data_IF_717975973089
#
_entry.id   IF_717975973089
#
_cell.length_a   1.000
_cell.length_b   1.000
_cell.length_c   1.000
_cell.angle_alpha   90.00
_cell.angle_beta   90.00
_cell.angle_gamma   90.00
#
_symmetry.space_group_name_H-M   'P 1'
#
loop_
_entity.id
_entity.type
_entity.pdbx_description
1 polymer ?
#
# COMPACT_ATOMS: atom_id res chain seq x y z
N UNK A 1 34.50 -35.81 -72.89
CA UNK A 1 34.55 -35.08 -71.68
C UNK A 1 33.31 -33.66 -71.60
N UNK A 2 32.49 -34.47 -70.80
CA UNK A 2 31.08 -33.50 -70.66
C UNK A 2 29.92 -34.02 -69.48
N UNK A 3 30.65 -34.82 -68.77
CA UNK A 3 29.81 -35.44 -67.47
C UNK A 3 30.50 -35.25 -66.46
N UNK A 4 31.20 -34.21 -66.22
CA UNK A 4 32.01 -34.26 -64.49
C UNK A 4 31.68 -32.84 -64.13
N UNK A 5 31.08 -31.95 -64.64
CA UNK A 5 30.53 -30.50 -63.89
C UNK A 5 28.90 -30.71 -62.89
N UNK A 6 28.82 -32.14 -63.00
CA UNK A 6 26.88 -31.81 -62.37
C UNK A 6 26.60 -32.63 -61.11
N UNK A 7 27.91 -32.06 -60.04
CA UNK A 7 28.08 -33.28 -59.12
C UNK A 7 28.63 -32.03 -58.05
N UNK A 8 28.47 -30.81 -57.95
CA UNK A 8 28.55 -29.97 -56.95
C UNK A 8 27.37 -29.18 -56.04
N UNK A 9 26.36 -29.57 -56.46
CA UNK A 9 25.31 -28.49 -56.44
C UNK A 9 24.03 -29.10 -55.93
N UNK A 10 24.22 -29.83 -54.85
CA UNK A 10 23.43 -30.72 -54.21
C UNK A 10 23.74 -30.93 -52.70
N UNK A 11 24.20 -29.96 -51.83
CA UNK A 11 24.56 -30.05 -50.85
C UNK A 11 23.95 -28.92 -49.58
N UNK A 12 23.78 -27.62 -49.88
CA UNK A 12 23.92 -26.49 -49.31
C UNK A 12 22.21 -25.84 -49.39
N UNK A 13 21.30 -26.23 -48.78
CA UNK A 13 20.59 -25.68 -48.03
C UNK A 13 19.39 -26.45 -47.06
N UNK A 14 20.12 -27.44 -46.15
CA UNK A 14 18.97 -27.85 -45.28
C UNK A 14 19.98 -27.44 -44.06
N UNK A 15 19.07 -26.16 -43.62
CA UNK A 15 19.35 -25.27 -42.44
C UNK A 15 18.70 -24.30 -42.44
N UNK A 16 17.03 -24.39 -42.36
CA UNK A 16 16.29 -23.30 -41.80
C UNK A 16 15.94 -23.76 -40.63
N UNK A 17 16.71 -23.32 -39.47
CA UNK A 17 16.45 -23.60 -38.33
C UNK A 17 15.28 -22.79 -38.07
N UNK A 18 14.26 -23.66 -37.26
CA UNK A 18 13.38 -22.56 -36.53
C UNK A 18 13.55 -21.70 -35.33
N UNK A 19 14.05 -20.72 -35.78
CA UNK A 19 14.12 -19.44 -34.78
C UNK A 19 12.61 -19.45 -34.35
N UNK A 20 12.21 -20.25 -32.93
CA UNK A 20 11.34 -19.87 -31.82
C UNK A 20 11.63 -18.44 -31.74
N UNK A 21 10.34 -17.15 -31.89
CA UNK A 21 11.21 -15.87 -31.10
C UNK A 21 11.03 -16.17 -29.84
N UNK A 22 12.33 -15.30 -29.11
CA UNK A 22 12.16 -15.47 -27.83
C UNK A 22 11.06 -15.26 -27.23
N UNK A 23 10.17 -16.58 -25.94
CA UNK A 23 9.17 -15.62 -25.49
C UNK A 23 9.50 -14.64 -24.88
N UNK A 24 8.69 -13.64 -25.27
CA UNK A 24 8.90 -12.69 -24.57
C UNK A 24 7.89 -12.90 -23.04
N UNK A 25 8.43 -13.39 -21.90
CA UNK A 25 7.40 -12.75 -20.93
C UNK A 25 7.24 -11.25 -20.79
N UNK A 26 6.22 -11.07 -20.58
CA UNK A 26 6.01 -9.43 -20.74
C UNK A 26 5.30 -9.64 -19.25
N UNK A 27 6.20 -9.96 -18.49
CA UNK A 27 5.81 -9.61 -17.06
C UNK A 27 5.37 -7.77 -17.16
N UNK A 28 3.67 -8.00 -16.51
CA UNK A 28 2.92 -6.50 -15.95
C UNK A 28 4.06 -5.65 -15.34
N UNK A 29 5.00 -6.24 -15.10
CA UNK A 29 6.55 -5.55 -13.82
C UNK A 29 6.45 -3.94 -14.51
N UNK A 30 6.45 -4.22 -16.06
CA UNK A 30 7.24 -2.68 -16.52
C UNK A 30 6.13 -1.55 -16.61
N UNK A 31 5.01 -1.73 -16.11
CA UNK A 31 3.88 -0.26 -15.78
C UNK A 31 4.21 0.99 -14.58
N UNK A 32 4.68 1.52 -14.51
CA UNK A 32 5.11 2.74 -13.33
C UNK A 32 3.96 2.85 -12.31
N UNK A 33 3.72 2.17 -11.43
CA UNK A 33 2.81 2.77 -10.36
C UNK A 33 2.57 3.90 -10.19
N UNK A 34 1.27 3.83 -10.39
CA UNK A 34 0.74 5.04 -10.22
C UNK A 34 -0.62 5.38 -8.86
N UNK A 35 -0.05 6.11 -8.23
CA UNK A 35 -1.06 6.39 -7.40
C UNK A 35 -2.79 6.59 -7.71
N UNK A 36 -3.42 6.94 -7.05
CA UNK A 36 -5.18 6.48 -7.19
C UNK A 36 -5.47 8.25 -6.91
N UNK A 37 -6.37 8.94 -7.65
CA UNK A 37 -7.04 10.06 -7.07
C UNK A 37 -7.68 9.82 -5.68
N UNK A 38 -7.35 10.78 -4.83
CA UNK A 38 -8.40 10.01 -3.70
C UNK A 38 -9.23 10.81 -3.26
N UNK A 39 -10.51 10.50 -3.03
CA UNK A 39 -11.46 11.10 -2.29
C UNK A 39 -12.04 10.76 -0.82
N UNK A 40 -11.83 12.14 -0.09
CA UNK A 40 -11.60 12.64 1.07
C UNK A 40 -12.93 12.10 2.05
N UNK A 41 -12.72 11.06 2.65
CA UNK A 41 -14.17 10.66 3.96
C UNK A 41 -14.45 11.69 3.95
N UNK A 42 -15.84 11.63 4.61
CA UNK A 42 -16.34 12.46 5.89
C UNK A 42 -15.52 12.40 7.24
N UNK A 43 -15.87 13.61 8.24
CA UNK A 43 -15.08 14.06 8.71
C UNK A 43 -15.59 13.28 9.86
N UNK A 44 -14.97 12.06 10.77
CA UNK A 44 -15.28 11.36 11.83
C UNK A 44 -16.33 12.01 12.50
N UNK A 45 -17.10 10.10 12.54
CA UNK A 45 -17.91 10.60 13.59
C UNK A 45 -16.95 9.53 15.02
N UNK A 46 -17.44 9.70 16.10
CA UNK A 46 -16.98 9.46 17.39
C UNK A 46 -17.05 7.82 17.76
N UNK A 47 -18.33 7.77 17.24
CA UNK A 47 -19.66 5.95 17.05
C UNK A 47 -18.57 5.28 16.63
N UNK A 48 -17.93 5.46 15.15
CA UNK A 48 -17.06 4.93 14.17
C UNK A 48 -16.01 4.79 14.48
N UNK A 49 -14.91 5.43 15.51
CA UNK A 49 -14.14 5.60 15.84
C UNK A 49 -13.20 3.88 16.95
N UNK A 50 -12.24 3.15 16.39
CA UNK A 50 -11.40 2.09 16.97
C UNK A 50 -10.40 2.38 17.74
N UNK A 51 -9.97 2.20 18.77
CA UNK A 51 -9.26 2.44 19.37
C UNK A 51 -8.00 1.24 19.04
N UNK A 52 -6.88 1.59 18.71
CA UNK A 52 -5.63 0.67 18.85
C UNK A 52 -4.69 0.71 19.79
N UNK A 53 -3.49 -0.06 20.33
CA UNK A 53 -2.00 0.27 20.33
C UNK A 53 -1.57 0.16 19.37
N UNK A 54 -0.38 1.22 19.14
CA UNK A 54 0.45 1.53 18.44
C UNK A 54 2.23 0.07 18.81
N UNK A 55 1.72 0.03 20.20
CA UNK A 55 2.88 -0.88 20.73
C UNK A 55 4.38 -0.49 21.11
N UNK A 56 3.51 1.31 21.62
CA UNK A 56 4.86 2.46 22.07
C UNK A 56 3.91 3.24 23.72
N UNK A 57 4.96 3.03 24.60
CA UNK A 57 3.99 3.69 25.55
C UNK A 57 4.03 5.51 25.34
N UNK A 58 2.97 5.90 25.53
CA UNK A 58 2.19 7.26 25.31
C UNK A 58 1.38 7.08 26.18
N UNK A 59 0.90 8.58 26.62
CA UNK A 59 -0.58 9.56 27.14
C UNK A 59 -1.34 9.58 26.05
N UNK A 60 -1.17 9.27 24.95
CA UNK A 60 -2.50 9.39 23.58
C UNK A 60 -3.18 8.04 23.23
N UNK A 61 -4.81 8.35 23.03
CA UNK A 61 -4.87 7.50 22.46
C UNK A 61 -5.25 7.29 20.83
N UNK A 62 -5.18 6.23 20.63
CA UNK A 62 -4.54 6.39 18.56
C UNK A 62 -6.08 5.80 18.29
N UNK A 63 -6.82 6.47 17.44
CA UNK A 63 -8.22 5.30 16.53
C UNK A 63 -8.08 5.76 15.64
N UNK A 64 -8.59 4.68 14.70
CA UNK A 64 -9.15 5.07 13.24
C UNK A 64 -10.97 4.90 13.52
N UNK A 65 -11.02 5.64 12.36
CA UNK A 65 -12.69 5.62 11.85
C UNK A 65 -12.54 4.19 10.55
N UNK A 66 -13.18 3.51 11.29
CA UNK A 66 -13.86 2.34 10.23
C UNK A 66 -14.42 2.58 9.13
N UNK A 67 -15.36 3.73 8.87
CA UNK A 67 -15.63 3.76 8.36
C UNK A 67 -15.17 4.35 6.88
N UNK A 68 -14.36 5.34 7.23
CA UNK A 68 -13.18 5.61 6.34
C UNK A 68 -12.25 4.66 5.51
N UNK A 69 -11.65 3.81 5.88
CA UNK A 69 -11.06 2.47 5.92
C UNK A 69 -11.53 2.47 3.97
N UNK A 70 -10.11 2.69 2.83
CA UNK A 70 -10.27 2.17 1.83
C UNK A 70 -9.36 1.52 1.56
N UNK A 71 -9.39 0.28 0.34
CA UNK A 71 -8.09 -0.13 0.05
C UNK A 71 -8.25 0.38 -1.36
N UNK A 72 -6.94 1.16 -1.90
CA UNK A 72 -7.11 0.82 -3.36
C UNK A 72 -6.70 0.10 -4.08
N UNK A 73 -6.69 -0.01 -5.69
CA UNK A 73 -6.06 -1.13 -6.31
C UNK A 73 -4.55 -0.78 -6.51
N UNK A 74 -4.29 0.69 -6.44
CA UNK A 74 -2.83 1.20 -6.04
C UNK A 74 -2.14 0.50 -5.06
N UNK A 75 -3.16 -0.68 -4.45
CA UNK A 75 -2.14 -1.03 -3.42
C UNK A 75 -1.67 -0.48 -2.38
N UNK A 76 -2.87 0.93 -2.04
CA UNK A 76 -2.85 1.72 -0.88
C UNK A 76 -3.74 1.82 0.06
N UNK A 77 -3.68 1.48 1.63
CA UNK A 77 -4.48 1.59 2.73
C UNK A 77 -4.78 3.19 2.86
N UNK A 78 -6.30 3.59 2.95
CA UNK A 78 -6.48 4.89 2.60
C UNK A 78 -7.55 4.57 4.24
N UNK A 79 -7.29 5.67 5.18
CA UNK A 79 -8.20 5.99 6.94
C UNK A 79 -7.78 6.95 7.07
N UNK A 80 -8.75 7.81 8.24
CA UNK A 80 -8.90 8.69 8.78
C UNK A 80 -7.71 8.14 10.30
N UNK A 81 -6.87 8.37 10.75
CA UNK A 81 -6.19 8.46 12.12
C UNK A 81 -6.64 9.56 12.86
N UNK A 82 -7.44 9.41 14.17
CA UNK A 82 -7.38 10.60 15.20
C UNK A 82 -6.98 9.85 16.42
N UNK A 83 -5.61 11.30 16.53
CA UNK A 83 -4.88 10.84 17.72
C UNK A 83 -5.28 12.10 19.31
N UNK A 84 -5.68 11.59 20.17
CA UNK A 84 -6.46 11.74 21.24
C UNK A 84 -5.25 12.56 22.77
N UNK A 85 -4.95 13.44 23.15
CA UNK A 85 -4.35 13.85 23.84
C UNK A 85 -4.86 13.29 25.25
N UNK A 86 -4.25 13.31 26.08
CA UNK A 86 -4.92 13.36 27.86
C UNK A 86 -5.54 14.08 28.24
N UNK A 87 -5.30 15.88 27.12
CA UNK A 87 -5.82 16.81 27.75
C UNK A 87 -7.23 16.95 26.04
N UNK A 88 -7.54 15.68 25.94
CA UNK A 88 -8.88 15.84 24.80
C UNK A 88 -8.75 16.82 24.10
N UNK A 89 -7.57 16.67 23.71
CA UNK A 89 -7.34 17.45 22.02
C UNK A 89 -7.09 16.76 20.90
N UNK A 90 -7.73 16.53 20.18
CA UNK A 90 -8.15 15.97 18.79
C UNK A 90 -7.22 16.03 17.71
N UNK A 91 -6.22 15.52 17.21
CA UNK A 91 -5.15 15.80 15.92
C UNK A 91 -6.02 14.38 14.60
N UNK A 92 -6.91 14.98 14.02
CA UNK A 92 -7.34 14.43 12.96
C UNK A 92 -6.65 14.24 11.53
N UNK A 93 -6.42 13.34 10.83
CA UNK A 93 -5.40 12.97 9.59
C UNK A 93 -6.44 12.15 8.91
N UNK A 94 -6.09 12.46 7.64
CA UNK A 94 -6.68 11.76 5.96
C UNK A 94 -5.13 10.79 5.66
N UNK A 95 -5.16 9.47 6.02
CA UNK A 95 -3.98 8.82 5.69
C UNK A 95 -3.31 8.01 4.55
N UNK A 96 -2.77 7.94 4.19
CA UNK A 96 -2.45 6.07 3.21
C UNK A 96 -0.88 5.72 3.26
N UNK A 97 -1.40 4.35 4.18
CA UNK A 97 0.12 3.66 4.01
C UNK A 97 -0.11 2.82 2.68
N UNK A 98 1.25 2.57 2.39
CA UNK A 98 1.88 1.66 0.86
C UNK A 98 2.47 0.55 1.83
N UNK A 99 2.07 -0.62 1.46
CA UNK A 99 2.58 -2.12 2.70
C UNK A 99 3.59 -1.89 1.76
N UNK A 100 4.02 -2.43 0.55
CA UNK A 100 4.62 -3.21 -0.68
C UNK A 100 6.23 -1.78 -0.35
N UNK A 101 5.79 -0.35 0.10
CA UNK A 101 7.32 0.18 0.04
C UNK A 101 7.30 0.80 1.44
N UNK A 102 6.83 0.22 2.16
CA UNK A 102 6.76 0.67 3.88
C UNK A 102 6.91 2.27 4.17
N UNK A 103 5.99 2.62 3.52
CA UNK A 103 5.69 4.21 3.25
C UNK A 103 4.16 4.78 3.52
N UNK A 104 4.12 6.18 3.95
CA UNK A 104 2.69 6.67 4.29
C UNK A 104 2.48 7.82 3.30
N UNK A 105 1.29 8.65 3.18
CA UNK A 105 1.40 9.63 2.73
C UNK A 105 -0.22 10.97 3.47
N UNK A 106 0.01 12.02 3.85
CA UNK A 106 -0.78 12.37 4.51
C UNK A 106 -1.71 13.61 2.93
N UNK A 107 -3.18 12.89 3.71
CA UNK A 107 -3.82 13.73 2.09
C UNK A 107 -4.36 14.85 2.95
N UNK A 108 -4.86 14.60 4.13
CA UNK A 108 -5.63 15.75 4.63
C UNK A 108 -5.82 16.19 5.93
N UNK A 109 -5.77 16.98 6.64
CA UNK A 109 -5.68 17.69 7.55
C UNK A 109 -6.78 17.60 8.20
N UNK A 110 -8.24 17.32 9.46
CA UNK A 110 -9.33 17.56 9.68
C UNK A 110 -8.72 19.07 10.73
N UNK A 111 -9.71 19.94 10.92
CA UNK A 111 -10.00 21.11 11.53
C UNK A 111 -10.87 21.00 12.92
N UNK A 112 -11.30 21.84 13.77
CA UNK A 112 -12.18 21.56 14.58
C UNK A 112 -13.83 22.09 14.22
N UNK A 113 -13.83 22.96 12.89
CA UNK A 113 -14.95 22.87 12.18
C UNK A 113 -15.14 21.59 11.76
N UNK A 114 -14.61 20.74 11.69
CA UNK A 114 -15.00 19.20 11.50
C UNK A 114 -14.89 19.17 9.43
N UNK A 115 -13.87 20.29 9.34
CA UNK A 115 -13.97 19.87 7.51
C UNK A 115 -12.40 19.89 7.66
N UNK A 116 -12.05 19.40 6.25
CA UNK A 116 -10.50 19.03 5.93
C UNK A 116 -9.62 20.18 5.17
N UNK A 117 -8.78 20.25 5.05
CA UNK A 117 -7.75 20.97 4.59
C UNK A 117 -6.62 20.27 3.63
N UNK A 118 -6.17 20.41 2.84
CA UNK A 118 -5.16 19.60 2.48
C UNK A 118 -3.73 20.22 3.27
N UNK A 119 -2.61 19.53 3.33
CA UNK A 119 -1.13 19.82 4.26
C UNK A 119 -0.25 20.38 2.91
N UNK A 120 0.61 21.24 4.08
CA UNK A 120 1.70 21.65 3.01
C UNK A 120 2.82 20.87 2.39
N UNK A 121 2.84 19.54 2.70
CA UNK A 121 3.60 18.80 2.13
C UNK A 121 2.85 17.49 2.38
N UNK A 122 2.40 16.93 0.97
CA UNK A 122 1.62 15.26 0.68
C UNK A 122 2.83 14.84 -0.15
N UNK A 123 4.25 14.24 0.20
CA UNK A 123 5.00 13.32 0.07
C UNK A 123 4.65 12.13 0.97
N UNK A 124 4.92 11.22 -0.18
CA UNK A 124 5.11 9.38 0.41
C UNK A 124 6.59 9.78 1.17
N UNK A 125 5.95 9.35 2.52
CA UNK A 125 7.74 9.57 3.67
C UNK A 125 7.49 7.89 3.95
N UNK A 126 8.93 7.75 3.87
CA UNK A 126 9.65 6.11 4.61
C UNK A 126 8.62 6.04 6.34
N UNK A 127 8.52 5.10 6.58
CA UNK A 127 7.96 4.67 8.38
C UNK A 127 9.20 4.41 8.69
N UNK A 128 10.10 4.30 8.28
CA UNK A 128 11.61 3.36 8.93
C UNK A 128 12.15 4.75 9.70
N UNK A 129 12.66 4.37 11.34
CA UNK A 129 13.37 5.34 11.65
C UNK A 129 12.44 6.84 12.09
N UNK A 130 11.53 6.84 12.14
CA UNK A 130 10.79 8.17 12.03
C UNK A 130 10.10 8.12 13.40
N UNK A 131 10.44 9.04 14.42
CA UNK A 131 9.84 8.64 16.00
C UNK A 131 9.01 9.39 16.09
N UNK A 132 8.29 10.21 15.08
CA UNK A 132 6.58 10.79 14.89
C UNK A 132 5.39 9.67 14.32
N UNK A 133 6.05 8.87 13.26
CA UNK A 133 5.32 7.89 12.86
C UNK A 133 4.81 6.37 13.24
N UNK A 134 4.99 6.51 14.91
CA UNK A 134 4.92 4.81 15.71
C UNK A 134 3.50 4.56 15.88
N UNK A 135 2.33 5.26 15.37
CA UNK A 135 1.00 5.06 15.31
C UNK A 135 0.88 4.44 13.74
N UNK A 136 1.20 4.99 12.92
CA UNK A 136 1.47 4.62 11.22
C UNK A 136 2.14 3.42 11.35
N UNK A 137 3.44 3.25 12.26
CA UNK A 137 4.20 1.90 12.24
C UNK A 137 3.53 0.69 12.70
N UNK A 138 2.50 0.92 13.86
CA UNK A 138 1.40 0.23 14.45
C UNK A 138 0.83 -0.41 13.90
N UNK A 139 -0.28 0.55 13.15
CA UNK A 139 -1.05 0.39 11.74
C UNK A 139 -0.42 -0.82 10.90
N UNK A 140 0.64 -0.31 9.94
CA UNK A 140 1.32 -0.88 9.28
C UNK A 140 1.85 -2.39 9.37
N UNK A 141 2.77 -2.41 10.62
CA UNK A 141 3.17 -3.37 10.68
C UNK A 141 2.42 -4.47 11.84
N UNK A 142 1.33 -4.47 12.46
CA UNK A 142 1.11 -5.27 13.30
C UNK A 142 -0.69 -5.54 12.64
N UNK A 143 -1.54 -4.34 11.60
CA UNK A 143 -2.22 -4.46 11.85
C UNK A 143 -2.95 -5.07 10.15
N UNK A 144 -2.49 -3.69 9.27
CA UNK A 144 -2.97 -3.90 7.72
C UNK A 144 -1.75 -4.03 6.76
N UNK A 145 -0.51 -4.18 7.11
CA UNK A 145 0.91 -4.94 6.26
C UNK A 145 1.24 -6.31 7.05
N UNK A 146 0.36 -7.38 6.98
CA UNK A 146 1.28 -8.35 7.86
C UNK A 146 2.39 -8.97 6.60
N UNK A 147 3.93 -9.56 6.87
CA UNK A 147 4.66 -9.52 5.75
C UNK A 147 4.81 -8.57 4.77
N UNK A 148 4.92 -7.22 4.97
CA UNK A 148 4.86 -6.29 3.62
C UNK A 148 3.62 -6.46 2.80
N UNK A 149 2.22 -7.56 2.62
CA UNK A 149 1.48 -7.62 1.85
C UNK A 149 -0.06 -6.96 2.84
N UNK A 150 -0.55 -5.71 1.78
CA UNK A 150 -2.11 -5.18 2.31
C UNK A 150 -2.90 -6.54 2.47
N UNK A 151 -3.69 -6.15 3.63
CA UNK A 151 -4.69 -7.45 4.08
C UNK A 151 -5.91 -7.35 2.79
N UNK A 152 -6.41 -7.78 2.77
CA UNK A 152 -7.48 -8.73 1.55
C UNK A 152 -8.69 -7.57 1.20
N UNK A 153 -9.09 -7.17 2.20
CA UNK A 153 -10.37 -6.43 2.01
C UNK A 153 -10.61 -5.61 3.57
N UNK A 154 -11.62 -4.60 3.25
CA UNK A 154 -11.89 -3.88 4.47
C UNK A 154 -12.03 -4.66 5.96
N UNK A 155 -13.16 -5.68 5.70
CA UNK A 155 -13.77 -6.55 6.51
C UNK A 155 -12.71 -6.87 7.40
N UNK A 156 -11.45 -7.17 6.64
CA UNK A 156 -10.41 -8.15 7.57
C UNK A 156 -9.40 -7.05 7.80
N UNK A 157 -9.56 -5.50 7.37
CA UNK A 157 -8.39 -4.47 8.47
C UNK A 157 -9.28 -4.25 9.59
N UNK A 158 -11.12 -4.31 9.39
CA UNK A 158 -11.31 -3.76 10.14
C UNK A 158 -11.35 -4.97 11.75
N UNK A 159 -11.15 -6.30 11.22
CA UNK A 159 -11.18 -6.95 11.99
C UNK A 159 -9.61 -7.32 12.39
N UNK A 160 -8.66 -7.30 11.90
CA UNK A 160 -7.04 -7.30 12.44
C UNK A 160 -7.25 -5.58 13.15
N UNK A 161 -8.15 -4.63 12.99
CA UNK A 161 -8.49 -3.76 14.08
C UNK A 161 -8.75 -3.85 15.40
N UNK A 162 -9.77 -5.11 14.98
CA UNK A 162 -10.51 -4.91 16.57
C UNK A 162 -9.77 -6.15 17.51
N UNK A 163 -9.17 -7.01 16.63
CA UNK A 163 -8.14 -7.98 17.79
C UNK A 163 -6.58 -7.31 18.14
N UNK A 164 -6.21 -6.21 17.53
CA UNK A 164 -5.31 -4.97 17.84
C UNK A 164 -3.56 -5.26 17.09
N UNK A 165 -4.19 -6.96 16.57
CA UNK A 165 -3.06 -7.38 15.11
C UNK A 165 -3.56 -8.15 14.46
N UNK A 166 -2.79 -8.86 13.32
CA UNK A 166 -3.08 -9.15 12.67
C UNK A 166 -2.94 -10.95 12.58
N UNK A 167 -3.88 -11.90 12.18
CA UNK A 167 -3.52 -12.95 12.80
C UNK A 167 -2.70 -13.73 11.99
N UNK A 168 -2.01 -13.41 10.87
CA UNK A 168 -1.05 -13.87 10.16
C UNK A 168 -0.13 -13.45 10.86
N UNK A 169 0.35 -12.79 11.90
CA UNK A 169 2.05 -12.33 12.23
C UNK A 169 2.26 -13.69 12.81
N UNK A 170 1.69 -14.48 13.75
CA UNK A 170 2.04 -15.15 14.62
C UNK A 170 2.10 -16.96 13.94
N UNK A 171 1.84 -16.93 12.50
CA UNK A 171 1.86 -18.08 12.07
C UNK A 171 3.00 -18.01 10.90
#
# INVERSE_FOLDING_TARGET
>A
MKQIVLLVLTCILFLAACAKPPFKDEFESDKPWIEQLTQLPAYPDVRNLLAFDPGYITSNQYLVDTTSIKIGEDGVIRLTLVIKSSADAMNVSYEGIRCATSERKLYALGRDDKTWVQPRVSEWQKLDLVRQFYAQRGLAKNIFCPHQQIVSNTEEAIQALKAGMHRSIFR
#
